data_IF_852661448408
#
_entry.id   IF_852661448408
#
_cell.length_a   1.000
_cell.length_b   1.000
_cell.length_c   1.000
_cell.angle_alpha   90.00
_cell.angle_beta   90.00
_cell.angle_gamma   90.00
#
_symmetry.space_group_name_H-M   'P 1'
#
loop_
_entity.id
_entity.type
_entity.pdbx_description
1 polymer ?
#
# COMPACT_ATOMS: atom_id res chain seq x y z
N UNK A 1 -29.81 14.39 -13.92
CA UNK A 1 -28.35 14.68 -14.33
C UNK A 1 -27.28 15.16 -13.20
N UNK A 2 -26.62 14.61 -12.43
CA UNK A 2 -25.96 15.22 -11.28
C UNK A 2 -24.62 15.66 -11.99
N UNK A 3 -24.34 16.24 -12.48
CA UNK A 3 -22.67 16.81 -12.49
C UNK A 3 -21.75 16.84 -11.76
N UNK A 4 -20.82 15.43 -11.90
CA UNK A 4 -19.97 15.14 -10.97
C UNK A 4 -19.02 16.29 -10.89
N UNK A 5 -18.44 16.21 -9.08
CA UNK A 5 -18.19 17.53 -8.93
C UNK A 5 -16.04 16.98 -9.89
N UNK A 6 -15.65 16.16 -10.43
CA UNK A 6 -14.81 16.00 -10.82
C UNK A 6 -14.34 16.76 -11.99
N UNK A 7 -15.30 17.49 -12.57
CA UNK A 7 -14.91 18.45 -13.65
C UNK A 7 -14.84 20.12 -13.92
N UNK A 8 -14.09 20.24 -11.83
CA UNK A 8 -13.88 21.62 -11.37
C UNK A 8 -12.20 22.23 -11.12
N UNK A 9 -11.57 21.38 -11.47
CA UNK A 9 -9.81 21.95 -10.71
C UNK A 9 -9.25 21.70 -11.99
N UNK A 10 -9.33 21.89 -13.71
CA UNK A 10 -8.34 22.19 -14.32
C UNK A 10 -8.18 23.64 -14.28
N UNK A 11 -7.13 23.97 -13.49
CA UNK A 11 -6.68 25.56 -13.93
C UNK A 11 -6.60 26.40 -12.83
N UNK A 12 -7.05 25.95 -11.41
CA UNK A 12 -6.34 26.09 -9.86
C UNK A 12 -4.70 26.72 -10.28
N UNK A 13 -4.37 27.92 -10.69
CA UNK A 13 -3.29 28.16 -10.55
C UNK A 13 -2.73 27.61 -8.76
N UNK A 14 -1.24 27.26 -8.77
CA UNK A 14 -0.45 27.20 -7.37
C UNK A 14 -0.44 28.34 -6.72
N UNK A 15 -0.93 28.47 -5.28
CA UNK A 15 -0.55 29.95 -4.26
C UNK A 15 1.13 30.00 -4.38
N UNK A 16 1.67 31.03 -4.33
CA UNK A 16 3.05 30.90 -3.84
C UNK A 16 3.96 29.97 -2.58
N UNK A 17 2.86 29.99 -1.82
CA UNK A 17 3.40 28.79 -0.71
C UNK A 17 3.40 27.09 -1.11
N UNK A 18 1.98 26.80 -2.03
CA UNK A 18 2.34 25.50 -2.68
C UNK A 18 3.17 25.56 -3.41
N UNK A 19 3.41 26.41 -4.51
CA UNK A 19 4.69 26.28 -5.70
C UNK A 19 5.65 26.11 -4.60
N UNK A 20 6.17 26.50 -3.98
CA UNK A 20 7.01 26.22 -2.92
C UNK A 20 7.02 25.21 -2.73
N UNK A 21 6.34 24.46 -1.73
CA UNK A 21 6.34 23.00 -1.61
C UNK A 21 6.31 22.50 -2.08
N UNK A 22 5.81 22.68 -3.29
CA UNK A 22 5.92 21.35 -4.97
C UNK A 22 7.40 21.37 -5.24
N UNK A 23 8.34 22.68 -5.13
CA UNK A 23 9.37 22.73 -6.02
C UNK A 23 10.57 21.72 -4.45
N UNK A 24 10.22 22.52 -3.31
CA UNK A 24 11.40 21.82 -2.05
C UNK A 24 10.99 20.44 -1.98
N UNK A 25 9.90 19.89 -2.38
CA UNK A 25 9.48 18.44 -1.96
C UNK A 25 10.05 17.52 -3.52
N UNK A 26 9.97 17.91 -4.42
CA UNK A 26 10.30 17.66 -5.97
C UNK A 26 11.68 17.72 -6.20
N UNK A 27 12.47 18.59 -6.22
CA UNK A 27 13.72 18.74 -6.22
C UNK A 27 14.54 17.54 -5.77
N UNK A 28 15.66 16.87 -6.20
CA UNK A 28 15.96 15.74 -5.61
C UNK A 28 17.24 16.52 -4.89
N UNK A 29 17.64 18.11 -5.72
CA UNK A 29 19.10 18.63 -4.94
C UNK A 29 18.66 18.98 -3.90
N UNK A 30 17.18 19.34 -3.46
CA UNK A 30 16.64 20.04 -2.41
C UNK A 30 17.08 19.52 -1.14
N UNK A 31 17.24 19.41 0.04
CA UNK A 31 17.21 19.11 1.30
C UNK A 31 16.07 18.67 2.04
N UNK A 32 15.03 18.97 1.25
CA UNK A 32 13.50 18.77 1.84
C UNK A 32 13.37 17.59 0.66
N UNK A 33 13.72 17.02 -0.29
CA UNK A 33 13.35 15.84 -1.36
C UNK A 33 12.73 14.60 -0.68
N UNK A 34 11.38 14.58 -1.01
CA UNK A 34 10.65 13.75 -0.48
C UNK A 34 10.28 13.35 0.66
N UNK A 35 10.32 15.08 1.78
CA UNK A 35 10.09 14.87 2.82
C UNK A 35 9.12 15.73 2.92
N UNK A 36 7.91 15.73 3.36
CA UNK A 36 6.84 16.56 3.28
C UNK A 36 6.61 17.34 4.38
N UNK A 37 6.82 17.05 5.42
CA UNK A 37 7.10 18.15 6.63
C UNK A 37 7.89 18.86 6.82
N UNK A 38 9.27 18.89 6.47
CA UNK A 38 9.77 19.81 5.65
C UNK A 38 9.84 20.90 5.01
N UNK A 39 9.64 20.22 3.74
CA UNK A 39 8.83 21.28 2.73
C UNK A 39 7.68 21.85 2.91
N UNK A 40 6.51 21.89 3.64
CA UNK A 40 5.95 22.18 4.52
C UNK A 40 6.28 23.32 5.32
N UNK A 41 7.28 22.94 6.34
CA UNK A 41 8.19 23.73 7.37
C UNK A 41 8.84 24.99 6.52
N UNK A 42 9.45 25.03 5.63
CA UNK A 42 10.04 25.63 4.75
C UNK A 42 9.34 26.83 3.73
N UNK A 43 8.56 26.24 3.43
CA UNK A 43 7.08 27.14 2.65
C UNK A 43 6.08 27.33 3.89
N UNK A 44 6.30 28.03 5.19
CA UNK A 44 6.02 28.58 5.74
C UNK A 44 4.75 28.02 5.81
N UNK A 45 4.09 27.05 6.49
CA UNK A 45 2.96 26.29 7.07
C UNK A 45 2.83 26.09 8.72
N UNK A 46 1.58 26.95 9.19
CA UNK A 46 1.52 26.80 10.69
C UNK A 46 1.60 25.61 11.49
N UNK A 47 1.15 24.41 10.32
CA UNK A 47 1.11 23.10 10.86
C UNK A 47 1.97 21.91 9.85
N UNK A 48 2.97 22.01 9.70
CA UNK A 48 3.68 21.42 8.56
C UNK A 48 3.21 19.73 8.89
N UNK A 49 3.19 19.39 9.45
CA UNK A 49 2.56 17.80 9.36
C UNK A 49 1.60 17.72 8.37
N UNK A 50 0.89 18.19 9.63
CA UNK A 50 -1.02 18.05 8.54
C UNK A 50 -1.26 18.82 7.53
N UNK A 51 -0.55 19.91 7.03
CA UNK A 51 -0.39 20.47 6.04
C UNK A 51 0.43 19.35 4.99
N UNK A 52 1.34 19.30 5.18
CA UNK A 52 1.93 17.93 4.34
C UNK A 52 1.04 17.17 4.03
N UNK A 53 0.74 16.35 4.99
CA UNK A 53 -0.77 15.28 4.45
C UNK A 53 -1.52 16.05 3.81
N UNK A 54 -2.22 16.97 3.82
CA UNK A 54 -3.67 17.42 3.19
C UNK A 54 -3.04 17.97 1.58
N UNK A 55 -1.88 18.90 1.39
CA UNK A 55 -1.03 19.03 0.16
C UNK A 55 -1.14 17.70 -0.39
N UNK A 56 -0.55 16.80 -0.02
CA UNK A 56 0.04 15.35 -0.90
C UNK A 56 -1.55 14.36 -1.45
N UNK A 57 -2.67 14.44 -0.59
CA UNK A 57 -3.75 14.66 -0.75
C UNK A 57 -4.89 15.28 -2.09
N UNK A 58 -4.00 16.76 -2.13
CA UNK A 58 -4.93 17.55 -3.18
C UNK A 58 -4.58 17.16 -4.79
N UNK A 59 -5.24 17.27 -5.15
CA UNK A 59 -4.74 16.72 -6.90
C UNK A 59 -4.05 17.32 -7.59
N UNK A 60 -4.51 18.91 -7.89
CA UNK A 60 -3.60 19.84 -8.34
C UNK A 60 -2.11 19.71 -7.76
N UNK A 61 -2.46 19.50 -6.60
CA UNK A 61 -0.29 19.66 -5.80
C UNK A 61 0.05 18.19 -6.18
N UNK A 62 -0.31 17.54 -6.40
CA UNK A 62 -0.08 16.02 -6.72
C UNK A 62 0.52 16.03 -8.88
N UNK A 63 -0.41 16.79 -9.25
CA UNK A 63 -0.51 17.24 -10.22
C UNK A 63 1.25 17.71 -10.97
N UNK A 64 1.25 18.87 -10.02
CA UNK A 64 2.52 19.71 -10.00
C UNK A 64 3.65 18.87 -9.65
N UNK A 65 3.76 18.57 -8.82
CA UNK A 65 4.58 17.21 -7.93
C UNK A 65 4.99 16.37 -9.32
N UNK A 66 4.27 15.77 -10.11
CA UNK A 66 4.28 14.52 -11.02
C UNK A 66 5.00 15.23 -12.39
N UNK A 67 4.56 16.52 -12.44
CA UNK A 67 4.94 17.15 -13.69
C UNK A 67 6.13 18.02 -13.35
N UNK A 68 6.88 18.44 -12.46
CA UNK A 68 8.37 18.74 -11.91
C UNK A 68 8.97 17.52 -11.97
N UNK A 69 8.83 16.28 -11.38
CA UNK A 69 9.48 15.16 -11.73
C UNK A 69 9.96 14.59 -13.06
N UNK A 70 8.55 14.19 -13.83
CA UNK A 70 8.69 13.93 -14.93
C UNK A 70 9.81 15.20 -15.88
N UNK A 71 10.00 16.16 -15.90
CA UNK A 71 10.46 17.09 -16.40
C UNK A 71 11.91 16.54 -15.93
N UNK A 72 12.40 16.84 -14.23
CA UNK A 72 13.77 16.13 -13.45
C UNK A 72 14.24 15.14 -14.81
N UNK A 73 13.19 14.34 -14.78
CA UNK A 73 13.44 12.72 -15.33
C UNK A 73 13.53 12.76 -16.94
N UNK A 74 13.35 13.51 -17.52
CA UNK A 74 13.47 14.06 -19.08
C UNK A 74 15.06 14.88 -19.30
N UNK A 75 15.40 16.09 -18.09
CA UNK A 75 16.55 16.92 -18.24
C UNK A 75 17.63 15.84 -17.99
N UNK A 76 17.56 14.73 -17.11
CA UNK A 76 18.59 14.35 -16.64
C UNK A 76 18.51 12.35 -17.68
N UNK A 77 17.72 12.71 -18.39
CA UNK A 77 17.51 11.23 -19.82
C UNK A 77 17.83 9.71 -18.57
N UNK A 78 17.00 10.17 -17.60
CA UNK A 78 16.86 8.72 -16.20
C UNK A 78 15.37 8.17 -17.02
N UNK A 79 15.61 6.86 -17.08
CA UNK A 79 14.56 5.95 -17.98
C UNK A 79 14.88 4.96 -16.68
N UNK A 80 14.06 3.90 -16.58
CA UNK A 80 13.81 2.90 -16.01
C UNK A 80 15.02 1.78 -16.32
N UNK A 81 14.92 1.72 -17.28
CA UNK A 81 16.20 1.19 -17.96
C UNK A 81 17.80 1.45 -17.37
N UNK A 82 17.64 2.84 -17.29
CA UNK A 82 19.27 3.54 -16.66
C UNK A 82 19.16 3.07 -14.85
N UNK A 83 17.99 3.15 -14.59
CA UNK A 83 18.15 2.84 -12.89
C UNK A 83 18.24 1.60 -12.64
N UNK A 84 17.33 0.41 -13.52
CA UNK A 84 17.52 -1.19 -13.18
C UNK A 84 19.37 -1.19 -13.42
N UNK A 85 19.70 -0.35 -14.24
CA UNK A 85 21.19 -0.93 -14.53
C UNK A 85 22.43 -0.35 -13.33
N UNK A 86 22.03 0.90 -12.93
CA UNK A 86 22.36 1.21 -11.74
C UNK A 86 22.20 0.60 -10.08
N UNK A 87 21.16 -0.11 -10.43
CA UNK A 87 20.82 -1.16 -9.20
C UNK A 87 21.62 -2.38 -9.37
N UNK A 88 21.83 -3.11 -10.69
CA UNK A 88 22.69 -4.07 -10.77
C UNK A 88 23.66 -3.55 -10.68
N UNK A 89 24.37 -2.67 -10.96
CA UNK A 89 26.01 -2.18 -10.54
C UNK A 89 25.81 -2.11 -8.93
N UNK A 90 25.19 -1.14 -8.01
CA UNK A 90 24.82 -1.15 -7.13
C UNK A 90 24.94 -2.40 -6.00
N UNK A 91 24.16 -3.66 -6.35
CA UNK A 91 24.01 -4.61 -6.41
C UNK A 91 25.65 -5.94 -6.55
N UNK A 92 26.26 -4.99 -7.17
CA UNK A 92 27.56 -6.00 -7.79
C UNK A 92 28.66 -5.69 -6.35
N UNK A 93 28.45 -4.17 -6.14
CA UNK A 93 29.51 -3.53 -5.56
C UNK A 93 29.13 -3.76 -4.08
N UNK A 94 27.81 -3.91 -3.81
CA UNK A 94 27.28 -4.11 -2.55
C UNK A 94 27.53 -6.08 -2.08
N UNK A 95 27.69 -7.04 -2.87
CA UNK A 95 28.14 -8.15 -2.71
C UNK A 95 29.71 -8.60 -2.73
N UNK A 96 30.30 -7.73 -3.34
CA UNK A 96 31.65 -7.48 -2.98
C UNK A 96 32.42 -6.96 -1.99
N UNK A 97 31.78 -5.91 -1.10
CA UNK A 97 31.33 -5.42 0.27
C UNK A 97 30.97 -6.73 1.24
N UNK A 98 30.49 -7.83 1.00
CA UNK A 98 29.44 -8.49 1.77
C UNK A 98 28.24 -8.30 2.44
N UNK A 99 28.06 -6.77 1.83
CA UNK A 99 26.95 -6.15 2.29
C UNK A 99 25.32 -6.75 1.98
N UNK A 100 25.27 -7.75 2.37
CA UNK A 100 23.82 -8.56 1.72
C UNK A 100 22.70 -7.88 1.80
N UNK A 101 22.45 -6.96 3.00
CA UNK A 101 21.00 -6.29 2.93
C UNK A 101 20.95 -5.47 1.98
N UNK A 102 21.93 -4.28 1.53
CA UNK A 102 21.98 -3.66 0.41
C UNK A 102 21.74 -4.45 -0.72
N UNK A 103 22.81 -5.17 -1.18
CA UNK A 103 22.58 -6.09 -2.31
C UNK A 103 20.59 -6.94 -2.27
N UNK A 104 20.08 -7.23 -1.27
CA UNK A 104 18.95 -8.08 -1.49
C UNK A 104 17.73 -6.86 -1.24
N UNK A 105 18.25 -5.29 -0.83
CA UNK A 105 17.27 -4.46 -1.55
C UNK A 105 17.58 -3.81 -2.70
N UNK A 106 18.80 -3.80 -3.64
CA UNK A 106 18.34 -3.70 -5.29
C UNK A 106 17.59 -5.17 -6.03
N UNK A 107 17.63 -6.40 -4.64
CA UNK A 107 17.11 -7.27 -6.23
C UNK A 107 15.55 -6.91 -5.79
N UNK A 108 15.39 -6.49 -4.75
CA UNK A 108 13.28 -6.07 -4.38
C UNK A 108 13.42 -5.29 -5.17
N UNK A 109 14.26 -3.90 -5.42
CA UNK A 109 13.68 -2.88 -6.11
C UNK A 109 13.24 -3.04 -7.57
N UNK A 110 14.69 -4.16 -7.72
CA UNK A 110 14.32 -4.53 -9.44
C UNK A 110 12.83 -5.32 -9.99
N UNK A 111 12.92 -6.18 -9.02
CA UNK A 111 11.65 -7.06 -9.02
C UNK A 111 10.47 -6.62 -9.00
N UNK A 112 10.19 -5.13 -8.13
CA UNK A 112 9.02 -4.72 -7.53
C UNK A 112 8.73 -3.26 -9.02
N UNK A 113 9.74 -3.03 -9.93
CA UNK A 113 9.68 -2.39 -11.03
C UNK A 113 9.36 -3.12 -12.04
N UNK A 114 9.43 -4.21 -12.02
CA UNK A 114 8.72 -5.09 -12.82
C UNK A 114 7.69 -5.94 -12.60
N UNK A 115 6.96 -5.53 -11.71
CA UNK A 115 6.27 -6.25 -10.86
C UNK A 115 5.69 -7.55 -10.35
N UNK A 116 6.97 -8.32 -10.07
CA UNK A 116 7.16 -9.24 -9.94
C UNK A 116 7.21 -9.65 -8.17
N UNK A 117 7.35 -8.40 -7.45
CA UNK A 117 7.30 -8.65 -5.79
C UNK A 117 6.00 -7.02 -6.13
N UNK A 118 5.44 -7.43 -4.78
CA UNK A 118 4.64 -6.38 -4.14
C UNK A 118 4.60 -6.49 -2.88
N UNK A 119 4.52 -4.96 -2.27
CA UNK A 119 4.54 -4.59 -0.94
C UNK A 119 4.00 -5.75 -0.44
N UNK A 120 4.46 -6.25 0.90
CA UNK A 120 3.50 -7.27 1.61
C UNK A 120 2.47 -6.46 2.38
N UNK A 121 1.16 -6.65 2.20
CA UNK A 121 0.05 -6.63 2.74
C UNK A 121 -0.46 -4.79 2.19
N UNK A 122 -1.08 -5.29 0.94
CA UNK A 122 -2.38 -4.89 1.21
C UNK A 122 -3.14 -5.80 1.81
N UNK A 123 -3.18 -5.71 3.05
CA UNK A 123 -5.10 -6.04 3.61
C UNK A 123 -5.86 -5.22 2.92
N UNK A 124 -6.54 -6.13 1.66
CA UNK A 124 -7.91 -5.53 1.03
C UNK A 124 -8.55 -5.65 2.54
N UNK A 125 -9.66 -5.39 2.63
CA UNK A 125 -10.70 -5.02 3.58
C UNK A 125 -11.34 -6.50 4.02
N UNK A 126 -10.79 -7.68 3.39
CA UNK A 126 -11.46 -9.04 3.64
C UNK A 126 -12.08 -9.05 5.06
N UNK A 127 -11.44 -8.22 5.86
CA UNK A 127 -11.87 -8.83 7.60
C UNK A 127 -13.32 -8.17 7.72
N UNK A 128 -13.98 -7.06 6.75
CA UNK A 128 -15.47 -7.38 7.07
C UNK A 128 -16.50 -8.24 6.35
N UNK A 129 -16.07 -8.72 5.28
CA UNK A 129 -16.90 -9.71 4.23
C UNK A 129 -16.58 -11.16 5.18
N UNK A 130 -15.33 -11.10 5.65
CA UNK A 130 -15.01 -12.70 6.63
C UNK A 130 -15.77 -12.46 7.83
N UNK A 131 -15.39 -11.12 8.87
CA UNK A 131 -16.47 -11.74 9.86
C UNK A 131 -17.96 -11.74 9.60
N UNK A 132 -18.19 -11.30 8.25
CA UNK A 132 -19.92 -11.45 8.01
C UNK A 132 -20.03 -13.18 7.51
N UNK A 133 -19.23 -13.84 7.15
CA UNK A 133 -18.72 -14.71 6.64
C UNK A 133 -19.19 -15.86 7.28
N UNK A 134 -18.32 -15.76 8.33
CA UNK A 134 -17.46 -16.64 9.69
C UNK A 134 -19.00 -16.31 10.53
N UNK A 135 -19.79 -15.03 10.76
CA UNK A 135 -20.77 -15.28 11.42
C UNK A 135 -22.24 -16.03 10.93
N UNK A 136 -22.03 -15.78 9.24
CA UNK A 136 -23.54 -15.92 8.92
C UNK A 136 -23.07 -18.11 9.14
N UNK A 137 -22.00 -18.45 9.00
CA UNK A 137 -21.58 -20.27 9.10
C UNK A 137 -21.54 -20.36 10.28
N UNK A 138 -21.91 -19.53 11.21
CA UNK A 138 -22.07 -20.02 12.88
C UNK A 138 -23.41 -19.59 13.27
N UNK A 139 -24.18 -19.28 12.89
CA UNK A 139 -25.81 -19.38 12.37
C UNK A 139 -26.07 -20.29 11.82
N UNK A 140 -26.04 -20.80 10.89
CA UNK A 140 -26.19 -22.14 10.38
C UNK A 140 -25.88 -23.05 11.16
N UNK A 141 -24.21 -23.18 11.64
CA UNK A 141 -24.48 -24.25 12.11
C UNK A 141 -24.67 -24.78 13.41
N UNK A 142 -25.00 -23.40 13.87
CA UNK A 142 -26.15 -23.36 15.35
C UNK A 142 -27.66 -24.14 15.08
N UNK A 143 -28.04 -23.17 13.72
CA UNK A 143 -29.34 -23.64 13.50
C UNK A 143 -29.83 -25.61 13.25
N UNK A 144 -28.20 -25.99 12.69
CA UNK A 144 -28.30 -27.61 12.40
C UNK A 144 -28.31 -28.08 13.57
N UNK A 145 -27.92 -27.47 14.32
CA UNK A 145 -27.42 -28.19 15.86
C UNK A 145 -29.10 -28.33 16.23
N UNK A 146 -29.24 -27.49 16.30
CA UNK A 146 -30.67 -26.98 17.37
C UNK A 146 -31.48 -27.97 16.51
N UNK A 147 -31.75 -27.98 15.35
CA UNK A 147 -32.59 -29.10 14.68
C UNK A 147 -32.33 -30.86 14.81
N UNK A 148 -30.86 -30.86 15.17
CA UNK A 148 -30.50 -32.13 15.59
C UNK A 148 -30.81 -32.54 16.77
N UNK A 149 -31.07 -31.50 17.66
CA UNK A 149 -31.43 -31.79 19.15
C UNK A 149 -32.90 -32.15 19.46
N UNK A 150 -33.94 -31.58 18.61
CA UNK A 150 -34.89 -31.22 18.64
C UNK A 150 -35.46 -32.65 17.87
N UNK A 151 -35.42 -33.17 16.71
CA UNK A 151 -35.48 -33.75 15.97
C UNK A 151 -34.96 -35.43 16.51
N UNK A 152 -35.20 -35.75 17.28
CA UNK A 152 -34.73 -37.00 18.03
C UNK A 152 -34.91 -38.61 17.12
N UNK A 153 -33.35 -38.53 17.13
CA UNK A 153 -32.69 -39.93 16.42
C UNK A 153 -32.48 -40.60 17.41
N UNK A 154 -32.94 -41.78 17.68
CA UNK A 154 -33.09 -43.00 19.12
C UNK A 154 -31.38 -43.45 18.57
N UNK A 155 -30.19 -42.77 19.11
CA UNK A 155 -29.45 -43.81 18.36
C UNK A 155 -28.90 -44.78 19.99
N UNK A 156 -29.84 -45.55 19.85
CA UNK A 156 -29.34 -46.98 20.64
C UNK A 156 -28.74 -47.51 19.75
N UNK A 157 -27.49 -47.74 19.71
CA UNK A 157 -26.70 -48.67 18.77
C UNK A 157 -27.32 -50.54 19.41
N UNK A 158 -27.59 -51.26 18.47
CA UNK A 158 -27.55 -52.90 18.56
C UNK A 158 -27.03 -53.47 19.71
N UNK A 159 -27.78 -54.05 20.50
CA UNK A 159 -27.21 -54.97 21.56
C UNK A 159 -26.08 -55.66 21.03
N UNK A 160 -24.38 -55.93 21.55
CA UNK A 160 -23.35 -56.92 21.06
C UNK A 160 -23.33 -57.28 22.41
N UNK A 161 -23.40 -58.88 22.42
CA UNK A 161 -23.08 -59.68 23.37
C UNK A 161 -21.81 -59.86 24.08
N UNK A 162 -21.04 -59.39 25.54
CA UNK A 162 -19.85 -59.80 25.65
C UNK A 162 -19.40 -60.70 25.22
N UNK A 163 -18.29 -61.19 24.90
CA UNK A 163 -17.70 -62.56 25.07
C UNK A 163 -17.29 -62.94 26.40
N UNK A 164 -17.09 -64.47 27.14
CA UNK A 164 -16.44 -64.68 28.45
C UNK A 164 -15.30 -64.61 28.15
N UNK A 165 -15.06 -63.87 29.49
CA UNK A 165 -13.75 -63.77 29.59
C UNK A 165 -12.72 -65.45 30.11
N UNK A 166 -11.53 -64.87 30.12
CA UNK A 166 -10.01 -66.21 30.35
C UNK A 166 -9.70 -66.70 28.75
#
# INVERSE_FOLDING_TARGET
MSKTQDELAVGQSLTAKQQMFVELYSNPESECYDNGKAAAEKADYNDPGNSAWRLKQSPNIREAIQALQKEYQLRNGLTADSVISDLQFLKRRALDKNDLATATRCVELMGKSISLFSDGLAVRDTSKEQIKLNEAQQREAHILADIRLKGGYDDTPPFTPNPPGA
#
